data_IF_387584443910
#
_entry.id   IF_387584443910
#
_cell.length_a   1.000
_cell.length_b   1.000
_cell.length_c   1.000
_cell.angle_alpha   90.00
_cell.angle_beta   90.00
_cell.angle_gamma   90.00
#
_symmetry.space_group_name_H-M   'P 1'
#
loop_
_entity.id
_entity.type
_entity.pdbx_description
1 polymer ?
#
# COMPACT_ATOMS: atom_id res chain seq x y z
N UNK A 1 13.60 9.87 16.26
CA UNK A 1 12.40 9.62 15.05
C UNK A 1 13.01 8.40 13.86
N UNK A 2 11.87 7.94 13.47
CA UNK A 2 12.54 6.83 12.15
C UNK A 2 12.08 8.06 11.24
N UNK A 3 13.01 7.82 9.67
CA UNK A 3 12.52 8.89 8.82
C UNK A 3 11.24 8.44 8.06
N UNK A 4 11.09 9.44 7.59
CA UNK A 4 9.46 10.04 6.77
C UNK A 4 9.48 9.18 5.83
N UNK A 5 8.72 8.23 5.19
CA UNK A 5 8.81 7.68 3.97
C UNK A 5 7.05 6.99 3.53
N UNK A 6 7.06 6.93 2.13
CA UNK A 6 5.90 6.59 0.98
C UNK A 6 6.20 5.30 0.35
N UNK A 7 5.73 4.07 0.52
CA UNK A 7 5.51 3.08 0.13
C UNK A 7 4.51 2.86 -0.82
N UNK A 8 4.85 2.42 -1.95
CA UNK A 8 3.12 2.37 -2.93
C UNK A 8 3.41 0.47 -2.76
N UNK A 9 1.59 0.18 -1.96
CA UNK A 9 1.51 -1.46 -1.96
C UNK A 9 1.33 -1.39 -3.65
N UNK A 10 0.64 -0.51 -4.32
CA UNK A 10 0.05 -1.05 -5.86
C UNK A 10 -0.51 0.17 -6.24
N UNK A 11 -0.37 0.87 -7.63
CA UNK A 11 -0.48 1.71 -8.79
C UNK A 11 -1.60 0.98 -9.62
N UNK A 12 -1.99 0.43 -9.70
CA UNK A 12 -3.05 -0.19 -10.71
C UNK A 12 -4.53 0.50 -10.68
N UNK A 13 -4.84 1.16 -11.48
CA UNK A 13 -5.84 2.39 -11.28
C UNK A 13 -6.65 2.43 -12.71
N UNK A 14 -8.10 2.77 -13.01
CA UNK A 14 -8.69 2.82 -13.88
C UNK A 14 -8.94 1.06 -14.63
N UNK A 15 -10.18 0.55 -15.25
CA UNK A 15 -11.35 -0.42 -15.36
C UNK A 15 -9.81 -1.68 -15.98
N UNK A 16 -9.20 -0.94 -16.79
CA UNK A 16 -7.98 -1.50 -18.18
C UNK A 16 -7.09 -2.73 -16.74
N UNK A 17 -6.48 -1.40 -16.26
CA UNK A 17 -5.12 -1.82 -15.74
C UNK A 17 -5.84 -2.66 -14.35
N UNK A 18 -6.66 -3.10 -13.42
CA UNK A 18 -7.17 -3.44 -12.69
C UNK A 18 -8.04 -4.79 -13.47
N UNK A 19 -8.48 -5.10 -14.51
CA UNK A 19 -9.40 -5.83 -14.93
C UNK A 19 -8.31 -6.79 -15.96
N UNK A 20 -7.18 -6.53 -16.08
CA UNK A 20 -6.00 -7.20 -17.22
C UNK A 20 -4.88 -7.22 -15.98
N UNK A 21 -5.08 -7.05 -14.45
CA UNK A 21 -4.19 -6.90 -13.64
C UNK A 21 -2.58 -6.30 -14.01
N UNK A 22 -2.71 -5.72 -15.02
CA UNK A 22 -1.22 -5.18 -15.34
C UNK A 22 -0.28 -4.32 -14.74
N UNK A 23 -1.27 -4.23 -13.61
CA UNK A 23 0.00 -3.86 -11.98
C UNK A 23 -1.13 -3.87 -10.88
N UNK A 24 -0.28 -4.27 -9.47
CA UNK A 24 -0.96 -4.62 -8.65
C UNK A 24 -2.11 -3.20 -8.40
N UNK A 25 -2.92 -3.56 -7.63
CA UNK A 25 -4.02 -2.43 -6.79
C UNK A 25 -3.42 -2.76 -5.50
N UNK A 26 -3.46 -1.58 -4.36
CA UNK A 26 -3.36 -1.84 -2.90
C UNK A 26 -2.46 -0.54 -2.35
N UNK A 27 -3.05 0.72 -3.19
CA UNK A 27 -3.06 1.72 -2.10
C UNK A 27 -1.38 2.33 -1.88
N UNK A 28 -1.42 3.11 -0.66
CA UNK A 28 -0.36 3.75 -0.35
C UNK A 28 -0.27 3.52 1.13
N UNK A 29 1.34 2.80 1.34
CA UNK A 29 1.48 3.04 2.93
C UNK A 29 2.20 4.00 2.90
N UNK A 30 2.57 5.17 4.15
CA UNK A 30 2.67 6.36 4.57
C UNK A 30 3.33 5.94 6.16
N UNK A 31 4.92 6.29 6.68
CA UNK A 31 5.42 5.95 7.51
C UNK A 31 5.89 7.78 7.91
N UNK A 32 5.57 8.08 8.60
CA UNK A 32 5.38 10.04 8.75
C UNK A 32 5.19 9.92 10.72
N UNK A 33 6.43 10.59 11.13
CA UNK A 33 6.34 10.93 12.74
C UNK A 33 6.22 9.65 13.17
N UNK A 34 6.74 8.31 13.23
CA UNK A 34 6.92 7.65 14.06
C UNK A 34 5.19 6.69 13.44
N UNK A 35 4.33 7.54 13.05
CA UNK A 35 2.98 6.95 12.80
C UNK A 35 2.66 5.99 11.25
N UNK A 36 1.96 5.08 11.35
CA UNK A 36 1.73 4.05 10.22
C UNK A 36 -0.02 4.44 9.66
N UNK A 37 0.10 4.75 8.19
CA UNK A 37 -1.25 5.38 8.14
C UNK A 37 -1.73 4.86 6.26
N UNK A 38 -2.40 3.94 6.36
CA UNK A 38 -2.90 3.31 4.97
C UNK A 38 -3.61 4.25 4.23
N UNK A 39 -3.51 4.43 3.26
CA UNK A 39 -4.48 5.47 1.96
C UNK A 39 -4.80 4.49 0.77
N UNK A 40 -5.99 4.39 0.83
CA UNK A 40 -7.12 3.99 -0.58
C UNK A 40 -6.63 2.23 -0.73
N UNK A 41 -7.19 1.63 0.78
CA UNK A 41 -6.56 0.38 0.64
C UNK A 41 -7.38 0.00 -0.98
N UNK A 42 -6.85 -0.92 -2.10
CA UNK A 42 -7.14 -1.42 -2.74
C UNK A 42 -7.11 -3.01 -2.76
N UNK A 43 -7.54 -4.10 -3.72
CA UNK A 43 -7.67 -5.32 -3.44
C UNK A 43 -6.00 -5.78 -3.24
N UNK A 44 -5.75 -6.66 -2.60
CA UNK A 44 -4.09 -6.93 -2.27
C UNK A 44 -3.64 -6.63 -1.17
N UNK A 45 -3.92 -5.24 -0.97
CA UNK A 45 -3.35 -4.22 -0.12
C UNK A 45 -3.10 -4.99 1.58
N UNK A 46 -3.61 -5.46 1.77
CA UNK A 46 -3.43 -6.77 3.20
C UNK A 46 -2.06 -7.71 2.84
N UNK A 47 -1.94 -8.33 1.69
CA UNK A 47 -1.25 -9.41 1.39
C UNK A 47 -0.06 -8.57 1.22
N UNK A 48 -0.39 -7.34 -0.07
CA UNK A 48 0.90 -6.71 0.35
C UNK A 48 1.86 -6.14 1.52
N UNK A 49 1.07 -5.55 2.46
CA UNK A 49 1.32 -5.29 3.78
C UNK A 49 3.00 -6.52 4.22
N UNK A 50 1.78 -7.64 4.52
CA UNK A 50 2.36 -8.73 5.08
C UNK A 50 3.80 -8.91 4.19
N UNK A 51 3.80 -8.68 2.89
CA UNK A 51 4.86 -9.56 1.62
C UNK A 51 5.98 -7.58 2.46
N UNK A 52 5.79 -7.05 2.45
CA UNK A 52 6.57 -5.92 2.85
C UNK A 52 6.82 -5.80 4.50
N UNK A 53 6.62 -7.05 4.91
CA UNK A 53 6.81 -6.60 6.88
C UNK A 53 6.21 -5.54 7.17
N UNK A 54 5.37 -4.67 6.76
CA UNK A 54 4.60 -3.34 7.14
C UNK A 54 3.83 -4.23 8.31
N UNK A 55 3.79 -3.19 9.33
CA UNK A 55 3.13 -3.68 10.85
C UNK A 55 1.95 -2.68 10.83
N UNK A 56 0.69 -3.30 10.48
CA UNK A 56 -0.67 -2.49 11.20
C UNK A 56 -0.36 -2.33 12.38
N UNK A 57 0.15 -1.91 12.90
CA UNK A 57 -0.46 -1.72 14.70
C UNK A 57 -1.56 -1.59 15.02
N UNK A 58 -2.13 -2.98 15.51
CA UNK A 58 -3.45 -2.74 16.15
C UNK A 58 -3.62 -2.25 17.14
#
# INVERSE_FOLDING_TARGET
MLKDWIKFLGTAGGRVVVFRQLRHSGGMWLHLNDVNILIDPGPGSLIRIFENSLDPKI
#
